data_IF_593774702138
#
_entry.id   IF_593774702138
#
_cell.length_a   1.000
_cell.length_b   1.000
_cell.length_c   1.000
_cell.angle_alpha   90.00
_cell.angle_beta   90.00
_cell.angle_gamma   90.00
#
_symmetry.space_group_name_H-M   'P 1'
#
loop_
_entity.id
_entity.type
_entity.pdbx_description
1 polymer ?
#
# COMPACT_ATOMS: atom_id res chain seq x y z
N UNK A 1 7.82 14.29 26.54
CA UNK A 1 7.04 14.72 24.99
C UNK A 1 7.69 14.10 23.90
N UNK A 2 9.03 13.10 24.08
CA UNK A 2 9.52 12.71 23.43
C UNK A 2 9.10 11.17 23.16
N UNK A 3 7.51 10.72 23.33
CA UNK A 3 7.88 9.15 23.30
C UNK A 3 6.48 9.53 22.15
N UNK A 4 5.85 10.44 22.02
CA UNK A 4 4.67 10.23 20.56
C UNK A 4 5.11 10.71 19.29
N UNK A 5 6.46 11.40 19.00
CA UNK A 5 6.83 11.32 18.01
C UNK A 5 7.99 10.26 17.26
N UNK A 6 8.52 9.20 18.48
CA UNK A 6 8.78 7.77 17.71
C UNK A 6 8.01 7.06 17.71
N UNK A 7 6.60 6.99 18.26
CA UNK A 7 5.38 6.29 17.70
C UNK A 7 5.18 6.69 16.00
N UNK A 8 5.24 7.28 15.59
CA UNK A 8 4.83 7.52 14.35
C UNK A 8 6.07 7.48 13.14
N UNK A 9 7.10 7.61 13.68
CA UNK A 9 8.34 7.64 12.80
C UNK A 9 8.72 5.97 12.38
N UNK A 10 8.03 4.76 13.29
CA UNK A 10 8.13 3.59 12.49
C UNK A 10 7.30 3.28 12.03
N UNK A 11 6.15 3.83 11.96
CA UNK A 11 5.09 3.58 11.03
C UNK A 11 5.28 4.11 9.14
N UNK A 12 5.88 5.20 9.47
CA UNK A 12 6.24 5.51 8.29
C UNK A 12 7.44 5.21 7.53
N UNK A 13 8.59 4.43 8.43
CA UNK A 13 9.47 3.53 8.03
C UNK A 13 9.19 2.37 7.77
N UNK A 14 8.31 1.79 8.05
CA UNK A 14 7.69 0.80 7.38
C UNK A 14 6.87 0.69 6.38
N UNK A 15 5.94 1.91 6.40
CA UNK A 15 5.53 2.51 4.59
C UNK A 15 6.17 2.57 3.60
N UNK A 16 7.74 3.26 4.27
CA UNK A 16 8.70 3.28 3.05
C UNK A 16 9.01 2.09 2.79
N UNK A 17 9.44 0.68 4.00
CA UNK A 17 10.22 -0.36 3.17
C UNK A 17 8.77 -1.20 2.06
N UNK A 18 7.38 -0.50 2.66
CA UNK A 18 6.24 -1.26 2.13
C UNK A 18 6.06 -1.11 0.29
N UNK A 19 6.55 0.78 0.20
CA UNK A 19 6.23 1.31 -1.29
C UNK A 19 7.22 0.64 -2.01
N UNK A 20 8.48 0.52 -1.46
CA UNK A 20 9.77 -0.19 -2.52
C UNK A 20 9.83 -1.24 -2.36
N UNK A 21 8.73 -2.39 -1.67
CA UNK A 21 8.54 -3.61 -2.30
C UNK A 21 7.19 -3.75 -3.04
N UNK A 22 6.55 -2.74 -2.88
CA UNK A 22 5.29 -2.59 -4.20
C UNK A 22 5.99 -2.31 -5.22
N UNK A 23 7.05 -1.29 -5.47
CA UNK A 23 7.70 -0.56 -7.11
C UNK A 23 8.20 -1.75 -7.34
N UNK A 24 9.19 -2.84 -6.11
CA UNK A 24 10.20 -3.95 -6.58
C UNK A 24 8.84 -4.73 -7.43
N UNK A 25 7.89 -5.45 -7.03
CA UNK A 25 7.31 -6.51 -7.39
C UNK A 25 6.96 -5.80 -9.13
N UNK A 26 6.10 -4.73 -9.47
CA UNK A 26 6.05 -4.38 -10.50
C UNK A 26 6.94 -3.91 -11.70
N UNK A 27 8.28 -3.47 -11.18
CA UNK A 27 9.20 -3.36 -11.93
C UNK A 27 9.83 -4.32 -12.24
N UNK A 28 9.75 -5.94 -11.22
CA UNK A 28 10.79 -7.31 -11.88
C UNK A 28 9.90 -8.03 -12.47
N UNK A 29 8.58 -8.01 -12.08
CA UNK A 29 7.71 -8.78 -12.91
C UNK A 29 7.37 -7.75 -14.83
N UNK A 30 7.47 -6.50 -15.01
CA UNK A 30 7.40 -6.48 -16.12
C UNK A 30 8.47 -6.48 -16.62
N UNK A 31 9.90 -6.03 -16.03
CA UNK A 31 11.39 -6.25 -16.68
C UNK A 31 11.02 -7.77 -17.18
N UNK A 32 11.10 -8.83 -16.16
CA UNK A 32 10.66 -10.43 -16.42
C UNK A 32 10.08 -10.59 -17.36
N UNK A 33 9.45 -10.02 -17.76
CA UNK A 33 8.45 -10.23 -18.83
C UNK A 33 8.64 -10.03 -20.01
N UNK A 34 9.69 -8.61 -20.49
CA UNK A 34 10.08 -8.06 -21.29
C UNK A 34 11.53 -9.29 -21.92
N UNK A 35 12.27 -9.19 -20.72
CA UNK A 35 13.30 -10.33 -20.52
C UNK A 35 12.86 -11.92 -21.34
N UNK A 36 11.55 -12.17 -20.67
CA UNK A 36 10.94 -13.47 -20.79
C UNK A 36 12.17 -14.59 -19.67
N UNK A 37 12.42 -13.49 -18.52
CA UNK A 37 13.51 -14.15 -17.50
C UNK A 37 13.32 -14.13 -16.25
N UNK A 38 13.88 -14.77 -15.23
CA UNK A 38 13.81 -14.35 -14.32
C UNK A 38 15.06 -13.90 -13.42
N UNK A 39 15.31 -12.92 -12.41
CA UNK A 39 16.57 -12.31 -11.87
C UNK A 39 16.40 -12.50 -10.15
N UNK A 40 17.36 -11.99 -9.58
CA UNK A 40 17.53 -12.25 -7.90
C UNK A 40 16.28 -11.52 -7.50
N UNK A 41 16.00 -10.38 -7.91
CA UNK A 41 14.68 -9.31 -6.52
C UNK A 41 13.06 -10.35 -6.86
N UNK A 42 12.98 -11.27 -8.23
CA UNK A 42 11.71 -12.59 -8.06
C UNK A 42 11.59 -12.90 -6.67
N UNK A 43 12.63 -13.81 -6.27
CA UNK A 43 13.12 -14.11 -4.99
C UNK A 43 12.87 -13.34 -3.55
N UNK A 44 13.04 -11.76 -3.85
CA UNK A 44 13.22 -11.44 -2.65
C UNK A 44 11.50 -10.99 -2.71
N UNK A 45 11.14 -10.42 -4.03
CA UNK A 45 9.63 -10.39 -3.76
C UNK A 45 8.46 -12.01 -3.60
N UNK A 46 9.44 -12.89 -3.60
CA UNK A 46 8.91 -14.48 -3.32
C UNK A 46 8.34 -14.54 -1.97
N UNK A 47 10.04 -14.46 -1.47
CA UNK A 47 10.19 -13.91 -0.09
C UNK A 47 8.80 -12.91 0.95
N UNK A 48 8.76 -11.57 0.16
CA UNK A 48 7.80 -10.82 0.70
C UNK A 48 6.24 -11.27 0.35
N UNK A 49 6.11 -12.18 -0.70
CA UNK A 49 5.10 -11.95 -0.84
C UNK A 49 3.76 -12.26 0.54
N UNK A 50 4.02 -12.96 1.10
CA UNK A 50 3.13 -13.22 2.23
C UNK A 50 2.25 -12.07 3.05
N UNK A 51 3.63 -10.78 3.25
CA UNK A 51 3.52 -9.52 4.36
C UNK A 51 3.15 -8.31 3.34
N UNK A 52 3.81 -8.43 2.29
CA UNK A 52 4.30 -7.30 1.91
C UNK A 52 2.52 -6.07 1.45
N UNK A 53 1.35 -6.65 0.82
CA UNK A 53 0.44 -5.96 0.53
C UNK A 53 -0.63 -6.06 1.90
N UNK A 54 -0.46 -7.24 2.84
CA UNK A 54 -1.14 -7.60 3.68
C UNK A 54 -0.65 -6.54 5.17
N UNK A 55 0.59 -6.41 5.18
CA UNK A 55 1.14 -5.11 6.03
C UNK A 55 0.50 -3.94 5.73
N UNK A 56 0.72 -3.24 4.51
CA UNK A 56 0.47 -1.79 4.01
C UNK A 56 -1.29 -1.62 4.22
N UNK A 57 -1.81 -2.48 4.34
CA UNK A 57 -3.39 -2.30 4.91
C UNK A 57 -3.70 -2.75 6.03
N UNK A 58 -2.36 -3.25 6.92
CA UNK A 58 -2.45 -3.12 8.02
C UNK A 58 -2.32 -2.18 9.56
N UNK A 59 -0.93 -0.90 8.24
CA UNK A 59 -1.13 -0.12 8.82
C UNK A 59 -2.02 1.19 8.49
N UNK A 60 -2.33 0.68 7.29
CA UNK A 60 -3.71 1.99 6.98
C UNK A 60 -4.90 2.31 7.48
N UNK A 61 -4.89 0.63 8.62
CA UNK A 61 -5.73 0.40 9.81
C UNK A 61 -5.61 0.62 11.08
N UNK A 62 -4.05 0.81 11.51
CA UNK A 62 -3.69 1.23 13.15
C UNK A 62 -4.88 2.57 13.17
N UNK A 63 -4.75 3.62 12.81
CA UNK A 63 -5.87 4.84 13.26
C UNK A 63 -6.91 4.74 12.65
N UNK A 64 -7.47 4.04 12.97
CA UNK A 64 -8.84 4.22 12.11
C UNK A 64 -9.78 4.46 13.45
N UNK A 65 -9.68 4.04 14.86
CA UNK A 65 -10.24 3.87 16.19
C UNK A 65 -10.41 4.95 16.01
N UNK A 66 -9.64 6.41 15.54
CA UNK A 66 -9.49 7.89 16.11
C UNK A 66 -10.99 8.27 15.38
N UNK A 67 -11.34 8.19 14.04
CA UNK A 67 -11.85 8.64 12.83
C UNK A 67 -13.32 8.07 13.31
N UNK A 68 -13.36 6.83 13.95
CA UNK A 68 -14.58 6.24 13.34
C UNK A 68 -15.81 6.58 14.01
N UNK A 69 -15.79 7.09 15.35
CA UNK A 69 -16.65 7.55 16.22
C UNK A 69 -16.92 9.46 15.52
N UNK A 70 -16.42 9.80 14.49
CA UNK A 70 -17.30 10.91 13.23
C UNK A 70 -18.33 10.33 12.85
N UNK A 71 -19.16 11.57 12.68
CA UNK A 71 -20.26 11.84 11.96
C UNK A 71 -19.97 11.00 10.14
N UNK A 72 -20.60 10.55 9.43
CA UNK A 72 -20.44 10.16 8.07
C UNK A 72 -20.15 10.82 7.60
N UNK A 73 -20.55 12.35 7.46
CA UNK A 73 -20.41 13.32 6.43
C UNK A 73 -19.01 13.49 6.63
N UNK A 74 -18.40 13.58 7.57
CA UNK A 74 -17.26 14.04 8.00
C UNK A 74 -15.96 12.74 8.03
N UNK A 75 -16.30 11.45 7.85
CA UNK A 75 -15.62 10.22 7.89
C UNK A 75 -15.46 10.03 6.98
N UNK A 76 -16.80 10.46 5.53
CA UNK A 76 -16.59 9.86 4.30
C UNK A 76 -15.67 10.79 3.62
N UNK A 77 -16.03 12.02 4.01
CA UNK A 77 -14.68 13.08 3.59
C UNK A 77 -13.38 12.45 3.91
N UNK A 78 -12.82 12.63 4.62
CA UNK A 78 -11.47 12.76 4.76
C UNK A 78 -11.30 11.43 4.87
N UNK A 79 -11.76 10.21 4.75
CA UNK A 79 -11.58 8.74 3.83
C UNK A 79 -11.68 8.20 3.03
N UNK A 80 -13.02 8.12 2.52
CA UNK A 80 -13.34 7.64 1.73
C UNK A 80 -13.47 8.29 0.78
N UNK A 81 -13.67 9.90 0.79
CA UNK A 81 -13.93 10.77 -0.46
C UNK A 81 -12.44 11.09 -0.93
N UNK A 82 -11.54 11.16 0.14
CA UNK A 82 -10.13 11.15 0.25
C UNK A 82 -9.50 10.49 -0.79
N UNK A 83 -9.59 8.96 -0.44
CA UNK A 83 -8.86 7.99 -1.53
C UNK A 83 -9.41 8.17 -2.97
N UNK A 84 -11.01 8.22 -2.92
CA UNK A 84 -11.73 8.14 -4.70
C UNK A 84 -10.99 9.22 -5.43
N UNK A 85 -10.73 10.28 -4.38
CA UNK A 85 -10.37 11.90 -5.24
C UNK A 85 -9.59 11.25 -6.18
N UNK A 86 -7.87 10.82 -5.35
CA UNK A 86 -6.40 10.51 -5.80
C UNK A 86 -7.06 9.41 -7.31
N UNK A 87 -7.66 8.35 -6.59
CA UNK A 87 -7.94 7.47 -7.44
C UNK A 87 -8.24 7.69 -9.03
N UNK A 88 -9.59 8.67 -8.38
CA UNK A 88 -9.98 9.37 -10.16
C UNK A 88 -9.40 10.19 -11.15
N UNK A 89 -8.29 10.95 -10.28
CA UNK A 89 -7.49 11.93 -11.10
C UNK A 89 -6.36 10.97 -11.21
N UNK A 90 -5.90 10.10 -10.95
CA UNK A 90 -4.83 9.20 -11.03
C UNK A 90 -4.90 8.23 -12.24
N UNK A 91 -6.35 7.36 -12.08
CA UNK A 91 -7.07 6.33 -13.66
C UNK A 91 -7.09 7.54 -14.58
N UNK A 92 -7.65 8.71 -14.54
CA UNK A 92 -7.24 9.09 -15.91
C UNK A 92 -6.16 9.46 -16.13
N UNK A 93 -5.34 9.81 -15.47
CA UNK A 93 -4.13 10.52 -16.09
C UNK A 93 -3.77 9.12 -16.59
N UNK A 94 -3.40 7.95 -15.99
CA UNK A 94 -3.31 6.41 -16.46
C UNK A 94 -3.38 5.99 -17.84
N UNK A 95 -5.15 6.10 -17.99
CA UNK A 95 -5.66 5.88 -18.97
C UNK A 95 -5.57 6.61 -20.27
N UNK A 96 -5.31 8.09 -20.44
CA UNK A 96 -4.90 9.42 -21.14
C UNK A 96 -3.82 8.79 -21.59
N UNK A 97 -2.66 8.30 -20.60
CA UNK A 97 -1.26 8.31 -20.68
C UNK A 97 -1.22 7.07 -22.00
N UNK A 98 -1.89 6.33 -21.09
CA UNK A 98 -2.09 4.78 -22.13
C UNK A 98 -2.74 5.12 -23.50
N UNK A 99 -3.16 5.89 -24.09
CA UNK A 99 -3.93 6.23 -25.30
C UNK A 99 -2.37 6.88 -25.86
N UNK A 100 -1.54 8.02 -25.66
CA UNK A 100 -0.68 8.22 -26.06
C UNK A 100 0.39 7.55 -26.03
N UNK A 101 0.76 5.85 -25.35
CA UNK A 101 1.96 5.69 -25.34
C UNK A 101 1.99 4.41 -26.18
N UNK A 102 0.43 3.94 -25.89
CA UNK A 102 0.39 2.15 -26.48
C UNK A 102 -0.35 2.15 -28.02
N UNK A 103 -0.76 3.93 -28.30
CA UNK A 103 -1.59 4.02 -29.41
C UNK A 103 -3.32 3.20 -29.34
N UNK A 104 -3.82 3.33 -28.07
CA UNK A 104 -5.22 2.79 -27.75
C UNK A 104 -6.18 3.87 -28.46
N UNK A 105 -7.33 3.14 -28.59
CA UNK A 105 -8.24 4.07 -29.59
C UNK A 105 -8.82 4.83 -28.07
N UNK A 106 -9.26 5.91 -28.57
CA UNK A 106 -10.11 6.88 -27.48
C UNK A 106 -11.52 5.90 -27.22
N UNK A 107 -12.06 4.89 -28.07
CA UNK A 107 -13.14 4.62 -27.54
C UNK A 107 -12.90 3.45 -26.49
N UNK A 108 -11.61 2.71 -26.86
CA UNK A 108 -11.02 1.72 -25.73
C UNK A 108 -10.84 2.64 -23.96
N UNK A 109 -10.32 3.83 -24.65
CA UNK A 109 -10.01 4.99 -22.88
C UNK A 109 -11.26 5.21 -22.34
N UNK A 110 -12.27 5.51 -23.09
CA UNK A 110 -13.69 5.58 -22.71
C UNK A 110 -14.70 4.61 -21.83
N UNK A 111 -13.63 3.77 -22.51
CA UNK A 111 -14.41 1.81 -22.28
C UNK A 111 -14.17 2.01 -20.55
N UNK A 112 -12.83 1.80 -20.69
CA UNK A 112 -11.58 2.38 -19.66
C UNK A 112 -11.92 3.01 -18.46
N UNK A 113 -12.50 4.18 -18.67
CA UNK A 113 -12.73 5.21 -17.66
C UNK A 113 -13.99 4.29 -17.00
N UNK A 114 -15.11 4.39 -18.30
CA UNK A 114 -16.28 3.77 -17.43
C UNK A 114 -16.14 2.89 -16.57
N UNK A 115 -15.20 1.55 -16.95
CA UNK A 115 -15.58 0.25 -16.63
C UNK A 115 -14.35 0.53 -14.81
N UNK A 116 -13.62 1.67 -14.80
CA UNK A 116 -12.64 1.93 -13.60
C UNK A 116 -13.68 2.77 -12.64
N UNK A 117 -14.95 2.74 -12.84
CA UNK A 117 -15.88 3.42 -11.53
C UNK A 117 -16.32 1.74 -11.14
N UNK A 118 -16.32 0.90 -11.44
CA UNK A 118 -16.74 -0.51 -11.31
C UNK A 118 -15.99 -1.18 -10.48
N UNK A 119 -14.69 -1.56 -11.50
CA UNK A 119 -13.39 -2.36 -11.44
C UNK A 119 -12.00 -1.34 -11.25
N UNK A 120 -11.52 -1.60 -10.19
CA UNK A 120 -10.15 -0.70 -9.84
C UNK A 120 -8.87 -0.60 -10.81
N UNK A 121 -9.23 0.71 -11.84
CA UNK A 121 -8.20 0.15 -12.32
C UNK A 121 -6.57 0.25 -12.18
N UNK A 122 -5.93 -0.62 -12.82
CA UNK A 122 -4.46 -1.59 -12.76
C UNK A 122 -4.03 -1.53 -11.53
N UNK A 123 -3.04 -0.74 -11.12
CA UNK A 123 -1.79 -0.85 -9.97
C UNK A 123 -3.15 0.25 -8.90
N UNK A 124 -4.36 1.07 -9.12
CA UNK A 124 -4.68 1.62 -8.37
C UNK A 124 -5.32 0.97 -7.39
N UNK A 125 -5.60 -0.14 -7.71
CA UNK A 125 -6.52 -1.14 -6.88
C UNK A 125 -6.01 -0.86 -5.13
N UNK A 126 -5.47 -0.89 -5.00
CA UNK A 126 -5.05 -0.38 -3.51
C UNK A 126 -5.66 0.51 -3.01
N UNK A 127 -5.43 1.66 -3.78
CA UNK A 127 -5.85 2.96 -2.79
C UNK A 127 -7.72 2.97 -3.49
N UNK A 128 -7.89 2.11 -4.22
CA UNK A 128 -9.76 1.74 -4.27
C UNK A 128 -10.20 1.13 -2.88
N UNK A 129 -9.26 -0.01 -2.81
CA UNK A 129 -9.75 -0.63 -1.26
C UNK A 129 -10.02 -0.25 -0.32
N UNK A 130 -8.68 0.62 -0.05
CA UNK A 130 -8.88 1.79 1.14
C UNK A 130 -9.96 2.23 1.44
N UNK A 131 -10.75 3.14 0.53
CA UNK A 131 -11.47 3.68 0.16
C UNK A 131 -13.07 2.79 0.69
N UNK A 132 -12.57 1.21 0.05
CA UNK A 132 -13.60 0.59 0.47
C UNK A 132 -14.15 -0.08 1.58
N UNK A 133 -12.44 -0.48 2.02
CA UNK A 133 -12.08 -0.98 3.32
C UNK A 133 -12.64 -0.03 4.69
N UNK A 134 -12.10 0.71 4.15
CA UNK A 134 -13.02 2.26 5.06
C UNK A 134 -14.40 2.61 5.16
N UNK A 135 -15.49 2.57 4.04
CA UNK A 135 -16.41 2.80 4.37
C UNK A 135 -17.11 1.42 5.12
N UNK A 136 -16.70 -0.21 4.78
CA UNK A 136 -17.29 -1.36 5.15
C UNK A 136 -16.94 -1.10 6.85
N UNK A 137 -15.78 -0.80 7.23
CA UNK A 137 -15.00 -0.72 8.68
C UNK A 137 -16.36 0.46 9.38
N UNK A 138 -16.61 1.38 8.89
CA UNK A 138 -17.79 2.52 9.65
C UNK A 138 -18.89 2.08 9.52
N UNK A 139 -19.54 1.20 8.29
CA UNK A 139 -20.70 0.75 8.36
C UNK A 139 -21.16 -0.51 9.59
N UNK A 140 -20.06 -1.49 9.68
CA UNK A 140 -19.69 -2.18 10.92
C UNK A 140 -19.51 -1.60 12.38
N UNK A 141 -18.99 -0.32 12.24
CA UNK A 141 -18.71 0.30 13.33
C UNK A 141 -20.38 1.22 14.33
N UNK A 142 -20.83 1.67 13.30
CA UNK A 142 -22.06 1.93 13.22
C UNK A 142 -23.39 1.15 13.34
N UNK A 143 -23.34 -0.47 12.71
CA UNK A 143 -24.10 -1.49 13.09
C UNK A 143 -24.17 -2.08 14.38
N UNK A 144 -23.11 -1.67 15.27
CA UNK A 144 -22.46 -2.38 16.48
C UNK A 144 -21.99 -3.17 16.54
N UNK A 145 -21.74 -4.15 14.98
CA UNK A 145 -21.20 -5.34 15.08
C UNK A 145 -19.97 -6.00 16.01
N UNK A 146 -19.93 -6.92 16.91
CA UNK A 146 -18.95 -7.34 17.46
C UNK A 146 -17.80 -7.20 16.85
N UNK A 147 -16.69 -6.62 17.14
CA UNK A 147 -15.37 -6.61 16.29
C UNK A 147 -14.83 -7.68 15.88
N UNK A 148 -14.58 -8.60 17.29
CA UNK A 148 -13.90 -10.33 16.98
C UNK A 148 -15.03 -10.93 15.36
N UNK A 149 -16.36 -11.14 15.60
CA UNK A 149 -17.08 -11.72 14.83
C UNK A 149 -16.82 -10.80 12.95
N UNK A 150 -16.62 -9.45 13.05
CA UNK A 150 -16.12 -9.15 11.60
C UNK A 150 -14.97 -9.50 11.36
N UNK A 151 -13.77 -9.86 12.27
CA UNK A 151 -12.77 -9.71 11.94
C UNK A 151 -12.32 -11.34 11.48
N UNK A 152 -13.05 -12.22 12.47
CA UNK A 152 -13.41 -13.45 11.65
C UNK A 152 -14.03 -14.01 10.47
N UNK A 153 -15.44 -13.37 10.25
CA UNK A 153 -15.87 -13.05 9.10
C UNK A 153 -14.94 -12.59 7.99
N UNK A 154 -13.49 -11.62 8.41
CA UNK A 154 -12.98 -11.28 7.16
C UNK A 154 -11.83 -12.45 7.15
N UNK A 155 -11.15 -12.95 8.15
CA UNK A 155 -10.41 -13.99 8.08
C UNK A 155 -11.15 -15.32 7.36
N UNK A 156 -12.27 -15.80 7.12
CA UNK A 156 -12.98 -16.78 6.54
C UNK A 156 -13.08 -16.37 5.37
N UNK A 157 -13.54 -14.83 4.97
CA UNK A 157 -12.91 -14.82 3.63
C UNK A 157 -12.20 -15.13 2.88
N UNK A 158 -10.91 -14.58 3.50
CA UNK A 158 -9.94 -14.83 3.29
C UNK A 158 -9.42 -16.11 3.02
N UNK A 159 -9.45 -16.96 3.71
CA UNK A 159 -9.10 -18.43 3.93
C UNK A 159 -10.38 -19.29 2.45
N UNK A 160 -11.10 -18.75 2.22
CA UNK A 160 -12.25 -19.10 1.39
C UNK A 160 -11.52 -18.84 0.01
N UNK A 161 -10.67 -18.61 -0.22
CA UNK A 161 -10.41 -18.25 -1.67
C UNK A 161 -11.12 -17.57 -2.89
N UNK A 162 -11.95 -16.49 -2.07
CA UNK A 162 -13.35 -16.06 -3.45
C UNK A 162 -12.64 -15.96 -4.72
N UNK A 163 -13.00 -16.13 -6.16
CA UNK A 163 -13.10 -15.93 -7.29
C UNK A 163 -14.41 -15.77 -7.35
N UNK A 164 -15.07 -14.49 -7.87
CA UNK A 164 -15.89 -14.23 -8.26
C UNK A 164 -15.94 -13.74 -9.73
N UNK A 165 -14.90 -13.32 -10.42
CA UNK A 165 -14.65 -12.75 -11.39
C UNK A 165 -14.44 -11.48 -11.32
N UNK A 166 -15.02 -10.80 -10.62
CA UNK A 166 -14.89 -9.48 -9.79
C UNK A 166 -13.41 -9.30 -9.53
N UNK A 167 -12.48 -8.64 -10.21
CA UNK A 167 -10.99 -8.23 -9.02
C UNK A 167 -11.71 -7.50 -7.85
N UNK A 168 -12.27 -6.29 -7.71
CA UNK A 168 -12.99 -5.79 -6.61
C UNK A 168 -13.29 -6.78 -5.97
N UNK A 169 -14.12 -7.42 -5.53
CA UNK A 169 -14.78 -8.28 -4.82
C UNK A 169 -13.64 -8.99 -4.18
N UNK A 170 -13.16 -9.77 -5.26
CA UNK A 170 -11.86 -10.79 -5.05
C UNK A 170 -10.88 -10.66 -3.96
N UNK A 171 -10.42 -9.25 -4.64
CA UNK A 171 -9.16 -8.35 -3.17
C UNK A 171 -10.00 -8.39 -2.17
N UNK A 172 -11.23 -7.49 -2.03
CA UNK A 172 -11.59 -7.02 -1.05
C UNK A 172 -11.50 -8.41 0.17
N UNK A 173 -12.63 -9.37 -0.28
CA UNK A 173 -12.36 -10.67 0.60
C UNK A 173 -10.69 -11.14 1.16
N UNK A 174 -9.80 -11.03 -0.28
CA UNK A 174 -8.19 -11.64 0.25
C UNK A 174 -7.67 -10.51 1.69
N UNK A 175 -8.14 -8.85 1.39
CA UNK A 175 -7.62 -8.42 2.07
C UNK A 175 -7.93 -7.20 3.23
N UNK A 176 -9.77 -7.67 2.97
CA UNK A 176 -10.33 -6.99 4.42
C UNK A 176 -9.46 -7.12 5.70
N UNK A 177 -9.57 -8.36 6.04
CA UNK A 177 -9.01 -8.90 7.48
C UNK A 177 -7.66 -8.12 7.58
N UNK A 178 -6.99 -8.00 6.71
CA UNK A 178 -5.62 -7.19 7.11
C UNK A 178 -5.82 -5.41 8.01
N UNK A 179 -6.39 -5.16 6.65
CA UNK A 179 -6.98 -3.53 7.10
C UNK A 179 -7.73 -3.85 8.44
N UNK A 180 -8.28 -4.56 8.61
CA UNK A 180 -9.04 -4.58 10.19
C UNK A 180 -8.66 -5.02 11.26
N UNK A 181 -7.63 -5.92 11.09
CA UNK A 181 -6.61 -6.11 12.34
C UNK A 181 -5.64 -5.15 12.32
N UNK A 182 -5.76 -4.39 11.71
CA UNK A 182 -4.51 -3.04 11.88
C UNK A 182 -6.05 -2.22 12.78
N UNK A 183 -6.75 -2.10 13.15
CA UNK A 183 -7.98 -1.86 14.07
C UNK A 183 -8.21 -2.43 14.84
N UNK A 184 -8.40 -4.03 15.08
CA UNK A 184 -8.76 -4.43 16.12
C UNK A 184 -7.45 -4.38 17.27
N UNK A 185 -6.20 -4.95 16.40
CA UNK A 185 -4.92 -4.50 17.31
C UNK A 185 -4.01 -4.05 17.43
N UNK A 186 -4.68 -2.78 16.96
CA UNK A 186 -3.75 -1.47 17.50
C UNK A 186 -3.11 -0.81 18.54
N UNK A 187 -3.57 -1.54 19.81
CA UNK A 187 -2.95 -1.39 21.00
C UNK A 187 -2.07 -2.75 21.19
N UNK A 188 -1.87 -4.25 21.14
CA UNK A 188 -1.48 -5.02 21.13
C UNK A 188 -0.40 -4.64 19.91
N UNK A 189 -0.21 -3.95 18.84
CA UNK A 189 0.67 -3.81 18.03
C UNK A 189 1.58 -3.24 18.22
N UNK A 190 0.95 -1.75 19.20
CA UNK A 190 1.73 -0.49 19.75
C UNK A 190 2.61 -1.12 20.88
N UNK A 191 1.92 -1.89 21.63
CA UNK A 191 2.94 -2.89 22.67
C UNK A 191 4.16 -3.69 22.16
N UNK A 192 3.83 -4.37 21.29
CA UNK A 192 4.57 -5.26 20.80
C UNK A 192 6.42 -4.48 19.86
N UNK A 193 5.69 -3.11 19.39
CA UNK A 193 6.46 -2.38 18.96
C UNK A 193 7.85 -1.80 20.21
N UNK A 194 6.72 -1.41 21.24
CA UNK A 194 7.35 -0.66 22.25
C UNK A 194 8.24 -2.13 23.04
N UNK A 195 7.98 -3.31 23.58
CA UNK A 195 8.65 -4.30 23.69
C UNK A 195 10.29 -4.76 22.96
N UNK A 196 9.52 -4.30 22.10
CA UNK A 196 10.90 -4.88 20.41
C UNK A 196 11.82 -3.78 20.57
N UNK A 197 11.76 -2.59 21.01
CA UNK A 197 12.44 -1.20 21.40
C UNK A 197 13.09 -1.97 22.64
N UNK A 198 12.47 -2.09 23.63
CA UNK A 198 13.33 -2.56 25.14
C UNK A 198 14.13 -3.78 25.07
N UNK A 199 13.72 -4.60 24.02
CA UNK A 199 14.29 -5.99 24.00
C UNK A 199 14.81 -6.62 22.49
N UNK A 200 15.52 -5.41 22.38
CA UNK A 200 16.12 -5.51 20.93
C UNK A 200 16.70 -7.10 20.53
N UNK A 201 17.48 -7.61 21.54
CA UNK A 201 17.85 -8.91 21.28
C UNK A 201 16.96 -10.07 20.99
N UNK A 202 16.15 -10.22 21.66
CA UNK A 202 14.91 -10.76 21.99
C UNK A 202 14.18 -10.52 20.35
N UNK A 203 14.42 -9.15 20.04
CA UNK A 203 12.81 -8.98 18.67
C UNK A 203 14.05 -9.53 17.50
N UNK A 204 15.47 -9.25 17.66
CA UNK A 204 16.03 -9.94 16.63
C UNK A 204 16.15 -11.15 16.22
N UNK A 205 16.06 -12.01 17.42
CA UNK A 205 15.54 -13.44 17.70
C UNK A 205 14.27 -13.96 16.68
N UNK A 206 13.42 -13.20 17.74
CA UNK A 206 12.17 -13.61 16.65
C UNK A 206 11.74 -13.18 15.13
N UNK A 207 12.26 -12.21 14.79
CA UNK A 207 12.48 -12.08 13.22
C UNK A 207 13.44 -13.00 12.28
N UNK A 208 14.79 -13.24 13.30
CA UNK A 208 15.56 -14.34 12.26
C UNK A 208 14.37 -16.02 12.64
N UNK A 209 14.22 -16.31 13.65
CA UNK A 209 12.59 -17.01 13.91
C UNK A 209 11.63 -17.06 12.40
N UNK A 210 11.08 -15.93 12.79
CA UNK A 210 10.05 -15.56 11.50
C UNK A 210 10.55 -15.71 10.08
N UNK A 211 12.06 -15.34 9.69
CA UNK A 211 12.30 -15.04 8.49
C UNK A 211 12.98 -16.67 8.07
N UNK A 212 13.35 -17.81 9.00
CA UNK A 212 13.37 -18.56 8.87
C UNK A 212 12.43 -19.61 8.11
N UNK A 213 11.26 -19.82 8.64
CA UNK A 213 9.66 -20.20 8.57
C UNK A 213 9.31 -19.58 7.88
N UNK A 214 9.40 -18.14 7.16
CA UNK A 214 8.95 -17.89 5.73
C UNK A 214 9.44 -18.33 4.74
N UNK A 215 11.06 -18.17 4.79
CA UNK A 215 11.63 -18.99 3.57
C UNK A 215 11.24 -20.43 3.93
N UNK A 216 11.57 -21.51 4.68
CA UNK A 216 11.16 -22.75 4.77
C UNK A 216 9.80 -23.15 4.16
N UNK A 217 8.77 -21.87 4.48
CA UNK A 217 7.19 -22.31 4.09
C UNK A 217 6.94 -21.41 2.53
N UNK A 218 7.38 -21.14 2.28
CA UNK A 218 7.57 -19.88 1.17
C UNK A 218 8.33 -21.10 -0.41
N UNK A 219 9.72 -21.22 0.01
CA UNK A 219 9.95 -22.11 -0.53
C UNK A 219 9.96 -23.67 -0.81
N UNK A 220 9.00 -23.93 0.04
CA UNK A 220 8.49 -25.27 0.09
C UNK A 220 8.33 -26.17 -1.15
N UNK A 221 7.85 -27.57 -1.44
CA UNK A 221 7.63 -28.47 -2.46
C UNK A 221 6.14 -27.27 -2.58
N UNK A 222 6.08 -27.08 -4.32
CA UNK A 222 5.39 -26.46 -5.05
C UNK A 222 5.18 -24.52 -5.24
N UNK A 223 6.81 -24.47 -4.68
CA UNK A 223 6.86 -22.92 -5.42
C UNK A 223 7.63 -22.91 -6.67
N UNK A 224 7.31 -22.02 -7.37
CA UNK A 224 7.75 -21.87 -8.14
C UNK A 224 7.48 -20.17 -8.76
N UNK A 225 8.58 -20.07 -9.83
CA UNK A 225 8.92 -18.82 -10.02
C UNK A 225 9.06 -18.55 -11.54
N UNK A 226 7.75 -17.72 -12.21
CA UNK A 226 7.46 -17.21 -13.20
C UNK A 226 8.01 -15.61 -13.52
N UNK A 227 8.31 -15.03 -14.62
CA UNK A 227 8.60 -13.85 -15.06
C UNK A 227 7.52 -12.63 -14.58
N UNK A 228 6.50 -13.34 -14.61
CA UNK A 228 5.31 -12.10 -14.15
C UNK A 228 4.48 -12.87 -12.65
N UNK A 229 5.30 -14.04 -12.18
CA UNK A 229 4.12 -14.33 -11.06
C UNK A 229 5.32 -15.26 -10.57
N UNK A 230 4.71 -15.62 -8.78
CA UNK A 230 5.59 -16.28 -8.59
C UNK A 230 4.41 -16.97 -7.24
N UNK A 231 4.41 -18.24 -7.29
CA UNK A 231 3.59 -19.21 -6.82
C UNK A 231 4.13 -19.69 -5.50
N UNK A 232 3.56 -19.64 -4.37
CA UNK A 232 4.01 -20.33 -3.07
C UNK A 232 3.85 -21.35 -2.36
N UNK A 233 4.96 -21.56 -2.05
CA UNK A 233 4.59 -23.37 -1.69
C UNK A 233 3.74 -23.40 -0.34
N UNK A 234 4.02 -24.12 0.72
CA UNK A 234 2.87 -24.00 2.00
C UNK A 234 2.75 -22.75 2.34
N UNK A 235 3.53 -21.70 2.53
CA UNK A 235 3.34 -20.28 2.42
C UNK A 235 1.77 -20.03 1.64
N UNK A 236 1.48 -20.57 0.37
CA UNK A 236 -0.19 -20.36 0.00
C UNK A 236 -1.05 -20.97 0.25
N UNK A 237 -1.02 -22.16 1.30
CA UNK A 237 -2.21 -22.65 2.06
C UNK A 237 -2.76 -21.63 2.82
N UNK A 238 -4.79 -21.89 2.94
CA UNK A 238 -5.09 -21.22 3.07
C UNK A 238 -4.92 -20.29 4.42
N UNK A 239 -5.10 -21.32 5.29
CA UNK A 239 -4.12 -20.90 7.26
C UNK A 239 -3.03 -20.19 7.43
N UNK A 240 -2.26 -21.09 7.00
CA UNK A 240 -0.98 -20.52 6.64
C UNK A 240 -0.53 -19.57 6.04
N UNK A 241 -1.02 -19.04 5.11
CA UNK A 241 -0.94 -17.49 4.09
C UNK A 241 -1.62 -16.46 5.13
N UNK A 242 -2.74 -16.34 6.05
CA UNK A 242 -3.35 -15.60 6.89
C UNK A 242 -2.51 -15.30 8.08
N UNK A 243 -1.87 -16.70 8.54
CA UNK A 243 -0.60 -16.66 9.65
C UNK A 243 0.63 -16.01 9.22
N UNK A 244 1.01 -16.53 8.13
CA UNK A 244 2.20 -15.41 7.81
C UNK A 244 1.94 -14.25 7.57
N UNK A 245 1.12 -13.66 6.90
CA UNK A 245 1.12 -12.71 6.41
C UNK A 245 0.65 -11.55 7.37
N UNK A 246 -0.20 -12.07 8.75
CA UNK A 246 -0.08 -11.21 9.65
C UNK A 246 1.11 -11.24 10.76
N UNK A 247 2.01 -12.25 10.84
CA UNK A 247 3.50 -12.76 11.49
C UNK A 247 4.34 -11.46 10.71
N UNK A 248 4.44 -11.97 9.47
CA UNK A 248 5.40 -10.63 8.75
C UNK A 248 4.90 -9.39 8.43
N UNK A 249 3.52 -8.91 8.96
CA UNK A 249 3.15 -7.74 9.22
C UNK A 249 3.65 -7.15 10.02
N UNK A 250 4.09 -8.14 11.21
CA UNK A 250 4.25 -7.43 12.17
C UNK A 250 5.99 -7.64 12.52
N UNK A 251 5.97 -8.71 11.75
CA UNK A 251 7.81 -8.35 11.77
C UNK A 251 8.33 -6.96 10.94
N UNK A 252 7.57 -7.18 10.35
CA UNK A 252 8.00 -5.69 9.08
C UNK A 252 7.79 -4.76 10.29
N UNK A 253 6.71 -4.32 11.01
CA UNK A 253 6.35 -3.27 12.12
C UNK A 253 7.34 -3.07 13.11
N UNK A 254 8.10 -4.30 13.66
CA UNK A 254 9.23 -4.53 14.66
C UNK A 254 10.17 -4.04 13.57
N UNK A 255 11.12 -4.15 12.75
CA UNK A 255 12.09 -4.12 11.47
C UNK A 255 12.05 -2.50 11.37
N UNK A 256 11.33 -2.19 10.94
CA UNK A 256 10.78 -1.22 10.41
C UNK A 256 11.17 0.13 12.28
N UNK A 257 10.57 -0.98 13.52
CA UNK A 257 10.80 0.38 14.67
C UNK A 257 12.40 -0.13 14.62
N UNK A 258 13.61 -0.99 14.84
CA UNK A 258 14.65 -1.13 15.36
C UNK A 258 15.54 -0.34 14.29
N UNK A 259 15.05 0.09 12.89
CA UNK A 259 15.79 0.48 11.87
C UNK A 259 15.69 2.66 12.00
N UNK A 260 14.28 2.94 12.28
CA UNK A 260 13.99 4.02 12.55
C UNK A 260 14.90 4.64 13.47
N UNK A 261 15.55 4.27 14.84
CA UNK A 261 16.60 5.16 15.23
C UNK A 261 17.66 5.14 14.50
N UNK A 262 18.29 4.94 13.05
CA UNK A 262 19.46 4.74 12.40
C UNK A 262 19.33 6.04 11.76
N UNK A 263 20.28 7.29 11.80
CA UNK A 263 20.71 8.01 11.05
C UNK A 263 20.66 8.28 9.06
N UNK A 264 20.93 6.62 8.91
CA UNK A 264 20.82 6.61 7.88
C UNK A 264 19.62 5.97 6.75
N UNK A 265 18.19 6.02 7.97
CA UNK A 265 17.01 5.50 7.51
C UNK A 265 16.67 6.42 7.42
N UNK A 266 16.68 7.73 7.78
CA UNK A 266 16.25 9.01 7.17
C UNK A 266 15.24 9.12 6.35
N UNK A 267 15.71 9.10 5.23
CA UNK A 267 15.43 8.98 3.45
C UNK A 267 14.06 7.89 3.61
N UNK A 268 14.21 6.91 4.09
CA UNK A 268 13.27 5.72 4.17
C UNK A 268 12.35 6.13 4.78
N UNK A 269 12.36 6.83 5.94
CA UNK A 269 10.91 7.56 6.79
C UNK A 269 10.19 8.69 5.90
N UNK A 270 11.17 9.64 5.36
CA UNK A 270 10.98 10.69 4.30
C UNK A 270 9.93 9.88 3.38
N UNK A 271 10.29 9.34 2.56
CA UNK A 271 9.65 8.24 1.50
C UNK A 271 8.11 7.67 1.89
N UNK A 272 8.67 7.06 3.14
CA UNK A 272 7.36 6.31 3.43
C UNK A 272 6.28 7.73 4.08
N UNK A 273 6.72 8.72 4.28
CA UNK A 273 5.39 9.72 4.43
C UNK A 273 5.09 10.24 3.28
N UNK A 274 5.65 10.00 2.13
CA UNK A 274 5.11 10.57 0.53
C UNK A 274 4.82 9.19 0.04
N UNK A 275 4.96 7.82 1.02
CA UNK A 275 4.58 6.58 0.16
C UNK A 275 3.50 6.52 -1.06
N UNK A 276 2.17 7.65 -0.43
CA UNK A 276 1.14 7.74 -1.33
C UNK A 276 1.28 8.27 -3.00
N UNK A 277 2.65 9.46 -2.51
CA UNK A 277 2.89 9.97 -3.79
C UNK A 277 3.42 8.96 -4.64
N UNK A 278 4.62 8.15 -4.17
CA UNK A 278 5.06 7.44 -5.17
C UNK A 278 4.56 6.21 -5.71
N UNK A 279 3.35 5.87 -4.94
CA UNK A 279 2.30 4.51 -5.26
C UNK A 279 1.77 5.38 -6.79
N UNK A 280 1.31 6.69 -6.38
CA UNK A 280 0.09 6.71 -7.59
C UNK A 280 1.24 7.27 -9.08
N UNK A 281 2.38 7.26 -9.03
CA UNK A 281 3.37 7.92 -10.04
C UNK A 281 4.24 7.14 -10.58
N UNK A 282 4.71 5.88 -9.69
CA UNK A 282 5.98 5.00 -10.03
C UNK A 282 5.36 4.05 -11.30
N UNK A 283 4.17 4.05 -12.07
CA UNK A 283 3.92 3.09 -13.02
C UNK A 283 4.23 3.41 -14.32
N UNK A 284 4.13 5.78 -14.63
CA UNK A 284 5.19 5.86 -15.54
C UNK A 284 6.27 5.97 -15.59
N UNK A 285 6.78 6.58 -14.68
CA UNK A 285 8.26 6.25 -14.71
C UNK A 285 8.90 5.16 -15.02
N UNK A 286 8.40 4.14 -14.12
CA UNK A 286 8.52 2.55 -14.35
C UNK A 286 8.29 2.43 -16.16
N UNK A 287 7.34 2.80 -16.65
CA UNK A 287 6.99 2.14 -18.05
C UNK A 287 8.38 2.78 -18.84
N UNK A 288 8.29 4.29 -18.32
CA UNK A 288 9.34 4.84 -19.50
C UNK A 288 10.82 4.31 -19.52
N UNK A 289 10.88 4.00 -18.33
CA UNK A 289 12.11 3.33 -17.91
C UNK A 289 12.83 1.95 -18.53
N UNK A 290 11.77 1.31 -18.34
CA UNK A 290 12.16 0.10 -19.24
C UNK A 290 11.96 -0.13 -20.42
N UNK A 291 11.06 1.03 -21.24
CA UNK A 291 10.93 0.71 -22.80
C UNK A 291 12.12 1.65 -23.13
N UNK A 292 12.75 2.91 -22.40
CA UNK A 292 14.13 3.47 -22.93
C UNK A 292 15.26 2.16 -22.75
N UNK A 293 15.48 1.35 -21.69
CA UNK A 293 16.29 0.10 -21.41
C UNK A 293 16.27 -1.01 -22.73
N UNK A 294 15.28 -0.87 -22.92
CA UNK A 294 14.67 -1.50 -24.28
C UNK A 294 15.50 -1.34 -25.33
N UNK A 295 15.08 -0.29 -25.71
CA UNK A 295 15.34 0.45 -27.25
C UNK A 295 16.98 0.38 -26.88
N UNK A 296 17.58 0.15 -25.86
CA UNK A 296 19.23 0.82 -26.12
C UNK A 296 19.33 -0.53 -26.06
N UNK A 297 18.98 -1.73 -25.72
CA UNK A 297 19.66 -3.22 -25.68
C UNK A 297 19.77 -3.12 -24.62
N UNK A 298 20.01 -2.55 -23.43
CA UNK A 298 20.67 -2.88 -21.94
C UNK A 298 19.50 -3.71 -21.32
N UNK A 299 18.43 -4.51 -21.55
CA UNK A 299 18.02 -5.72 -21.35
C UNK A 299 18.66 -7.17 -21.38
N UNK A 300 19.68 -7.27 -20.82
CA UNK A 300 20.56 -8.23 -20.58
C UNK A 300 20.37 -8.89 -19.43
N UNK A 301 20.75 -8.40 -17.92
CA UNK A 301 20.55 -8.84 -17.09
C UNK A 301 19.24 -8.56 -16.21
N UNK A 302 18.44 -9.61 -15.96
CA UNK A 302 17.11 -8.98 -15.62
C UNK A 302 17.29 -8.68 -14.03
N UNK A 303 18.68 -9.04 -13.11
CA UNK A 303 18.46 -8.13 -11.80
C UNK A 303 19.02 -6.98 -12.37
N UNK A 304 20.03 -6.44 -13.38
CA UNK A 304 20.56 -5.19 -13.20
C UNK A 304 19.60 -4.30 -13.82
N UNK A 305 18.41 -4.49 -14.95
CA UNK A 305 17.74 -4.07 -15.40
C UNK A 305 16.20 -3.79 -14.21
N UNK A 306 15.80 -4.94 -13.12
CA UNK A 306 14.75 -4.30 -12.59
C UNK A 306 15.78 -3.39 -11.67
N UNK A 307 16.66 -3.54 -11.03
CA UNK A 307 17.07 -2.73 -10.17
C UNK A 307 17.38 -1.02 -10.60
N UNK A 308 17.65 -0.84 -12.23
CA UNK A 308 17.69 0.29 -12.91
C UNK A 308 16.34 0.59 -12.92
N UNK A 309 15.59 0.00 -13.21
CA UNK A 309 13.49 0.37 -13.19
C UNK A 309 13.12 0.59 -11.43
N UNK A 310 13.76 -0.07 -10.48
CA UNK A 310 13.08 0.52 -9.63
C UNK A 310 13.50 1.55 -8.91
N UNK A 311 14.85 1.97 -9.28
CA UNK A 311 15.78 3.32 -8.75
C UNK A 311 14.95 4.57 -9.71
N UNK A 312 14.94 3.99 -10.98
CA UNK A 312 14.41 5.27 -11.68
C UNK A 312 13.22 5.78 -11.42
N UNK A 313 12.51 4.47 -11.21
CA UNK A 313 11.00 4.68 -10.76
C UNK A 313 10.46 5.50 -9.83
N UNK A 314 11.56 5.06 -8.91
CA UNK A 314 11.50 5.52 -7.37
C UNK A 314 11.76 7.23 -7.29
N UNK A 315 13.32 7.36 -8.19
CA UNK A 315 13.94 8.68 -7.87
C UNK A 315 12.53 9.79 -9.21
N UNK A 316 12.50 9.58 -10.44
CA UNK A 316 11.53 10.02 -10.39
C UNK A 316 10.32 10.88 -10.23
N UNK A 317 9.70 9.55 -8.94
CA UNK A 317 8.42 9.51 -8.63
C UNK A 317 8.51 11.19 -7.80
N UNK A 318 9.60 10.77 -6.66
CA UNK A 318 9.81 11.92 -5.70
C UNK A 318 10.68 13.43 -6.46
N UNK A 319 11.20 12.77 -7.53
CA UNK A 319 11.61 14.26 -8.26
C UNK A 319 10.12 15.29 -9.07
N UNK A 320 8.75 14.35 -9.49
CA UNK A 320 7.79 14.80 -10.48
C UNK A 320 7.05 15.86 -8.63
N UNK A 321 7.27 15.22 -7.56
CA UNK A 321 6.69 15.59 -6.89
C UNK A 321 7.31 17.31 -6.51
N UNK A 322 9.06 16.81 -5.57
CA UNK A 322 9.61 17.84 -5.52
C UNK A 322 9.27 19.10 -6.72
N UNK A 323 9.48 18.61 -8.01
CA UNK A 323 8.67 19.88 -9.05
C UNK A 323 7.46 20.08 -8.81
N UNK A 324 6.56 19.85 -8.28
CA UNK A 324 5.43 20.23 -8.24
C UNK A 324 5.08 20.94 -7.26
N UNK A 325 5.95 20.75 -6.27
CA UNK A 325 5.96 20.99 -4.54
C UNK A 325 6.59 22.85 -4.90
N UNK A 326 7.98 22.76 -6.12
CA UNK A 326 8.40 23.68 -6.22
C UNK A 326 8.24 25.08 -7.18
N UNK A 327 7.29 24.32 -8.43
CA UNK A 327 6.28 24.92 -8.62
C UNK A 327 5.67 25.57 -8.43
N UNK A 328 4.56 25.19 -7.36
CA UNK A 328 3.14 25.46 -7.33
C UNK A 328 2.39 25.23 -7.92
N UNK A 329 2.21 24.82 -9.21
CA UNK A 329 1.45 24.42 -10.00
C UNK A 329 1.12 22.56 -10.14
N UNK A 330 -0.13 22.41 -10.58
CA UNK A 330 -0.57 21.01 -10.51
C UNK A 330 -0.53 20.20 -8.88
N UNK A 331 -0.42 20.77 -8.05
CA UNK A 331 -0.67 20.60 -6.74
C UNK A 331 -1.94 19.88 -6.50
N UNK A 332 -2.99 19.86 -7.39
CA UNK A 332 -4.13 18.96 -7.04
C UNK A 332 -3.85 17.20 -7.43
N UNK A 333 -2.57 17.06 -8.20
CA UNK A 333 -2.40 15.45 -8.08
C UNK A 333 -1.83 15.18 -6.64
N UNK A 334 -1.39 15.87 -5.55
CA UNK A 334 -1.21 15.40 -4.56
C UNK A 334 -1.77 15.82 -3.77
N UNK A 335 -2.73 16.78 -3.11
CA UNK A 335 -2.88 17.67 -2.30
C UNK A 335 -4.65 17.68 -2.76
N UNK A 336 -5.94 17.41 -1.98
CA UNK A 336 -7.21 17.40 -2.62
C UNK A 336 -7.26 19.09 -2.37
N UNK A 337 -7.63 20.02 -3.40
CA UNK A 337 -8.35 21.00 -3.38
C UNK A 337 -9.25 21.50 -2.62
N UNK A 338 -9.72 22.49 -1.59
CA UNK A 338 -10.62 23.01 -0.82
C UNK A 338 -12.66 22.70 -1.56
N UNK A 339 -12.66 23.03 -3.11
CA UNK A 339 -13.69 22.67 -3.75
C UNK A 339 -14.10 20.78 -3.89
N UNK A 340 -12.76 20.16 -3.59
CA UNK A 340 -12.95 18.47 -3.41
C UNK A 340 -14.10 18.34 -1.81
N UNK A 341 -13.91 19.24 -1.03
CA UNK A 341 -14.28 18.84 0.29
C UNK A 341 -15.89 18.72 0.52
N UNK A 342 -16.67 18.10 1.18
CA UNK A 342 -17.52 18.24 0.89
C UNK A 342 -17.97 19.56 2.03
N UNK A 343 -19.12 20.26 1.31
CA UNK A 343 -19.27 21.41 2.42
C UNK A 343 -19.64 21.13 3.97
N UNK A 344 -19.22 22.08 4.72
CA UNK A 344 -19.18 22.24 6.22
C UNK A 344 -18.56 21.57 6.61
N UNK A 345 -17.27 20.94 5.91
CA UNK A 345 -16.08 19.96 6.46
C UNK A 345 -14.75 20.89 6.62
N UNK A 346 -13.78 20.44 7.34
CA UNK A 346 -12.81 20.98 7.16
C UNK A 346 -11.96 20.77 5.91
N UNK A 347 -11.28 21.84 5.51
CA UNK A 347 -10.64 21.79 4.09
C UNK A 347 -11.62 22.52 3.11
N UNK A 348 -12.87 22.22 3.10
CA UNK A 348 -14.08 22.84 2.52
C UNK A 348 -14.07 24.13 2.09
N UNK A 349 -14.95 25.07 1.19
CA UNK A 349 -14.11 26.53 0.99
C UNK A 349 -15.44 26.80 1.62
N UNK A 350 -16.75 26.25 1.90
CA UNK A 350 -17.86 26.66 2.51
C UNK A 350 -17.64 26.27 4.42
N UNK A 351 -16.57 25.60 4.66
CA UNK A 351 -16.09 25.38 5.88
C UNK A 351 -15.84 27.22 6.99
N UNK A 352 -16.88 27.06 8.06
CA UNK A 352 -16.80 27.70 8.98
C UNK A 352 -16.08 27.47 10.45
N UNK A 353 -15.08 27.71 11.15
CA UNK A 353 -15.52 27.47 12.38
C UNK A 353 -15.91 27.70 13.32
N UNK A 354 -16.68 26.88 14.25
CA UNK A 354 -17.66 27.00 14.97
C UNK A 354 -16.87 27.58 16.16
N UNK A 355 -17.75 28.59 16.41
CA UNK A 355 -17.33 29.93 17.64
C UNK A 355 -16.76 29.64 19.00
N UNK A 356 -17.13 27.86 19.19
CA UNK A 356 -16.78 27.11 20.57
C UNK A 356 -15.77 26.77 20.04
N UNK A 357 -14.55 26.25 19.28
CA UNK A 357 -13.36 25.77 18.82
C UNK A 357 -12.40 26.66 19.84
N UNK A 358 -12.58 27.60 20.19
CA UNK A 358 -11.43 28.25 21.03
C UNK A 358 -11.04 27.43 22.11
N UNK A 359 -9.86 26.47 22.65
CA UNK A 359 -8.90 26.00 23.59
C UNK A 359 -9.14 26.80 24.27
N UNK A 360 -9.63 26.63 25.16
CA UNK A 360 -9.37 27.48 26.58
C UNK A 360 -7.47 27.38 27.44
N UNK A 361 -7.03 28.16 27.36
CA UNK A 361 -5.38 28.16 27.43
C UNK A 361 -5.16 27.03 28.86
#
# INVERSE_FOLDING_TARGET
MSGQSNRLNWVDSAKGISIILVVMMYSVFNVGQDASGVGLFHYVIGFATPFRMPEFFLISGLFLDQVLARTWRAYADRRVLHYFYFYAVWAVIHIVLKIGIMSASPVEALQDLAWAIVEPYGVLWFIYLLAAFSAAAKLFHDTRAPRWAVWGFGAALQMAHIQTGSYLIDQFCAYFVYFYSGYVFAPLIFRLVDKALEHKALALVGLGIYAAVNFLLVFSPGYAVLPTEIQLGYAGLPGVRLTMAIAGSLALCVTAALITGLRFTAWLRWLGEHSIVVYLVFVLPMSFARIGLAKLGLIHDVTLSSFLVIVLAISFSVGLYGLVQWTGRARFLFERPAWAHLSGVKGSKSYRPSAHAVPAE
#
